data_IF_161476076365
#
_entry.id   IF_161476076365
#
_cell.length_a   1.000
_cell.length_b   1.000
_cell.length_c   1.000
_cell.angle_alpha   90.00
_cell.angle_beta   90.00
_cell.angle_gamma   90.00
#
_symmetry.space_group_name_H-M   'P 1'
#
loop_
_entity.id
_entity.type
_entity.pdbx_description
1 polymer ?
#
# COMPACT_ATOMS: atom_id res chain seq x y z
N UNK A 1 -7.31 7.02 21.56
CA UNK A 1 -7.21 5.57 21.11
C UNK A 1 -7.44 4.53 22.22
N UNK A 2 -7.85 4.67 23.15
CA UNK A 2 -8.63 3.80 24.25
C UNK A 2 -9.55 2.84 23.50
N UNK A 3 -10.37 3.04 22.52
CA UNK A 3 -11.38 2.78 21.99
C UNK A 3 -11.07 1.48 21.23
N UNK A 4 -10.28 1.34 19.97
CA UNK A 4 -9.40 0.10 19.27
C UNK A 4 -8.93 -1.38 20.09
N UNK A 5 -8.14 -0.72 21.11
CA UNK A 5 -7.56 -1.65 22.15
C UNK A 5 -9.02 -2.44 22.89
N UNK A 6 -9.74 -1.31 23.42
CA UNK A 6 -10.87 -2.11 24.16
C UNK A 6 -11.76 -2.85 23.09
N UNK A 7 -11.82 -2.28 22.08
CA UNK A 7 -12.68 -3.29 21.14
C UNK A 7 -11.98 -4.54 20.96
N UNK A 8 -10.57 -4.98 20.69
CA UNK A 8 -10.09 -6.24 20.60
C UNK A 8 -9.81 -6.82 22.42
N UNK A 9 -9.86 -6.00 23.27
CA UNK A 9 -10.00 -6.98 24.15
C UNK A 9 -11.28 -7.00 24.55
N UNK A 10 -12.63 -6.74 24.46
CA UNK A 10 -13.91 -7.23 24.50
C UNK A 10 -14.20 -8.36 23.18
N UNK A 11 -14.06 -7.96 21.97
CA UNK A 11 -13.59 -9.15 21.07
C UNK A 11 -13.38 -10.47 21.56
N UNK A 12 -12.00 -10.23 22.48
CA UNK A 12 -11.17 -11.60 23.23
C UNK A 12 -12.33 -12.25 24.33
N UNK A 13 -12.10 -11.24 25.05
CA UNK A 13 -13.47 -11.50 25.79
C UNK A 13 -14.88 -12.12 25.48
N UNK A 14 -15.42 -12.39 24.28
CA UNK A 14 -16.76 -12.23 24.36
C UNK A 14 -16.33 -13.76 24.00
N UNK A 15 -16.98 -14.89 24.43
CA UNK A 15 -17.59 -15.94 24.31
C UNK A 15 -18.07 -16.12 22.99
N UNK A 16 -18.84 -15.55 22.22
CA UNK A 16 -19.56 -15.73 20.95
C UNK A 16 -18.81 -15.48 19.84
N UNK A 17 -19.15 -15.89 19.29
CA UNK A 17 -18.49 -15.91 17.48
C UNK A 17 -18.79 -14.75 17.07
N UNK A 18 -18.02 -14.22 16.83
CA UNK A 18 -17.49 -12.58 15.98
C UNK A 18 -16.96 -12.72 14.13
N UNK A 19 -17.88 -12.48 13.49
CA UNK A 19 -17.16 -11.74 12.09
C UNK A 19 -16.61 -10.62 12.04
N UNK A 20 -15.78 -10.37 11.85
CA UNK A 20 -15.12 -9.02 12.00
C UNK A 20 -14.40 -8.66 10.43
N UNK A 21 -14.46 -7.80 10.14
CA UNK A 21 -14.18 -7.37 8.63
C UNK A 21 -13.08 -6.07 9.00
N UNK A 22 -11.96 -6.00 8.82
CA UNK A 22 -11.14 -4.52 8.99
C UNK A 22 -10.10 -4.75 8.04
N UNK A 23 -9.45 -3.77 7.82
CA UNK A 23 -7.87 -3.59 7.28
C UNK A 23 -7.08 -3.41 8.33
N UNK A 24 -7.77 -3.28 9.52
CA UNK A 24 -6.33 -2.74 10.50
C UNK A 24 -5.94 -4.24 11.05
N UNK A 25 -4.33 -4.07 10.43
CA UNK A 25 -3.47 -5.03 10.76
C UNK A 25 -3.39 -5.39 12.40
N UNK A 26 -3.57 -4.23 13.37
CA UNK A 26 -3.48 -4.37 14.90
C UNK A 26 -4.57 -5.05 15.33
N UNK A 27 -5.46 -4.71 15.27
CA UNK A 27 -7.43 -5.01 15.32
C UNK A 27 -6.81 -6.48 15.35
N UNK A 28 -6.75 -7.10 13.88
CA UNK A 28 -6.64 -8.22 13.59
C UNK A 28 -6.15 -9.18 13.83
N UNK A 29 -4.70 -8.80 14.35
CA UNK A 29 -3.41 -9.24 14.94
C UNK A 29 -3.91 -9.70 16.45
N UNK A 30 -4.50 -8.66 17.05
CA UNK A 30 -4.86 -8.19 18.69
C UNK A 30 -6.37 -9.77 18.67
N UNK A 31 -7.21 -9.16 18.05
CA UNK A 31 -8.43 -10.30 17.90
C UNK A 31 -8.99 -10.93 17.31
N UNK A 32 -7.81 -11.67 16.29
CA UNK A 32 -8.28 -12.60 15.23
C UNK A 32 -7.84 -14.15 15.51
N UNK A 33 -8.57 -14.95 16.33
CA UNK A 33 -8.09 -16.15 16.11
C UNK A 33 -7.83 -17.03 14.80
N UNK A 34 -8.99 -16.39 13.69
CA UNK A 34 -8.50 -17.19 12.36
C UNK A 34 -9.20 -16.26 11.44
N UNK A 35 -8.59 -16.27 10.09
CA UNK A 35 -8.61 -15.15 9.35
C UNK A 35 -9.00 -16.13 8.34
N UNK A 36 -10.22 -15.11 7.72
CA UNK A 36 -10.75 -15.71 6.40
C UNK A 36 -10.37 -14.87 5.29
N UNK A 37 -9.70 -15.52 4.09
CA UNK A 37 -9.08 -14.62 2.72
C UNK A 37 -9.98 -14.51 2.06
N UNK A 38 -10.33 -13.66 1.44
CA UNK A 38 -11.32 -13.72 0.54
C UNK A 38 -10.30 -12.56 -0.93
N UNK A 39 -10.11 -13.64 -1.77
CA UNK A 39 -8.94 -13.28 -2.87
C UNK A 39 -9.49 -14.54 -4.22
N UNK A 40 -9.39 -13.26 -5.23
CA UNK A 40 -9.35 -14.08 -6.85
C UNK A 40 -10.88 -14.35 -6.76
N UNK A 41 -11.85 -14.13 -6.13
CA UNK A 41 -13.40 -14.78 -6.05
C UNK A 41 -13.00 -16.02 -5.36
N UNK A 42 -12.33 -16.54 -4.63
CA UNK A 42 -12.26 -17.73 -3.72
C UNK A 42 -12.14 -17.14 -2.69
N UNK A 43 -12.25 -18.04 -1.24
CA UNK A 43 -12.39 -17.48 0.12
C UNK A 43 -11.49 -18.87 0.66
N UNK A 44 -10.54 -18.61 1.37
CA UNK A 44 -9.98 -19.58 2.57
C UNK A 44 -9.97 -19.27 4.25
N UNK A 45 -9.66 -20.33 4.60
CA UNK A 45 -9.25 -20.02 5.80
C UNK A 45 -8.13 -20.46 6.22
N UNK A 46 -7.34 -19.46 7.05
CA UNK A 46 -6.36 -19.56 7.78
C UNK A 46 -6.73 -20.18 9.24
N UNK A 47 -6.24 -21.23 9.78
CA UNK A 47 -6.41 -21.44 11.36
C UNK A 47 -5.72 -21.07 12.51
N UNK A 48 -4.74 -20.18 11.93
CA UNK A 48 -4.54 -19.38 13.21
C UNK A 48 -3.98 -17.78 13.09
N UNK A 49 -3.78 -17.13 13.82
CA UNK A 49 -4.12 -15.62 13.82
C UNK A 49 -3.18 -14.73 12.94
N UNK A 50 -4.08 -13.52 12.48
CA UNK A 50 -3.30 -12.76 11.74
C UNK A 50 -2.06 -12.73 11.70
N UNK A 51 -1.27 -12.66 12.95
CA UNK A 51 0.51 -12.78 12.63
C UNK A 51 1.42 -13.78 12.39
N UNK A 52 0.39 -14.71 11.74
CA UNK A 52 1.19 -16.09 10.83
C UNK A 52 0.09 -16.02 9.81
N UNK A 53 -0.85 -15.37 9.46
CA UNK A 53 -1.31 -15.13 8.08
C UNK A 53 -0.42 -15.13 6.83
N UNK A 54 0.24 -13.87 7.10
CA UNK A 54 1.73 -13.43 5.88
C UNK A 54 2.15 -14.96 5.32
N UNK A 55 2.93 -15.54 6.33
CA UNK A 55 3.66 -16.34 5.88
C UNK A 55 2.69 -17.75 5.41
N UNK A 56 1.36 -17.93 6.01
CA UNK A 56 0.26 -19.20 5.35
C UNK A 56 0.20 -18.55 4.21
N UNK A 57 -0.29 -17.28 3.56
CA UNK A 57 -0.81 -17.09 2.19
C UNK A 57 0.34 -17.25 1.35
N UNK A 58 1.48 -17.02 2.13
CA UNK A 58 3.12 -17.17 0.88
C UNK A 58 2.82 -18.30 0.43
N UNK A 59 2.98 -19.54 1.17
CA UNK A 59 3.36 -20.88 1.20
C UNK A 59 2.31 -21.24 0.41
N UNK A 60 0.97 -20.77 1.07
CA UNK A 60 -0.44 -21.18 -0.39
C UNK A 60 -0.34 -20.71 -1.65
N UNK A 61 0.38 -19.76 -2.23
CA UNK A 61 0.60 -18.89 -3.47
C UNK A 61 1.64 -20.09 -4.28
N UNK A 62 2.75 -20.23 -3.43
CA UNK A 62 4.04 -21.29 -3.57
C UNK A 62 3.56 -22.61 -4.19
N UNK A 63 2.67 -23.23 -3.26
CA UNK A 63 1.75 -24.74 -3.74
C UNK A 63 1.48 -24.51 -4.83
N UNK A 64 0.58 -23.45 -5.06
CA UNK A 64 -0.49 -23.14 -6.39
C UNK A 64 0.29 -22.96 -7.37
N UNK A 65 1.38 -21.96 -7.26
CA UNK A 65 2.02 -22.28 -8.30
C UNK A 65 2.96 -23.16 -8.48
N UNK A 66 3.40 -24.05 -7.75
CA UNK A 66 4.00 -25.40 -7.80
C UNK A 66 3.91 -26.52 -9.05
N UNK A 67 2.04 -26.60 -8.11
CA UNK A 67 1.29 -27.47 -8.60
C UNK A 67 0.75 -27.27 -10.21
N UNK A 68 0.63 -25.99 -10.51
CA UNK A 68 0.20 -25.28 -11.87
C UNK A 68 1.29 -25.45 -12.67
N UNK A 69 2.85 -25.26 -12.15
CA UNK A 69 4.11 -25.66 -13.41
C UNK A 69 3.89 -26.99 -13.61
N UNK A 70 4.02 -27.82 -12.88
CA UNK A 70 4.28 -29.25 -12.92
C UNK A 70 2.83 -29.69 -13.55
N UNK A 71 1.61 -29.02 -13.63
CA UNK A 71 0.51 -29.69 -14.45
C UNK A 71 0.70 -29.32 -16.10
N UNK A 72 1.38 -28.04 -15.81
CA UNK A 72 1.62 -27.21 -16.84
C UNK A 72 2.56 -28.37 -18.10
N UNK A 73 3.97 -28.73 -17.21
CA UNK A 73 4.67 -29.43 -18.00
C UNK A 73 4.26 -30.64 -18.21
N UNK A 74 3.45 -31.45 -17.40
CA UNK A 74 2.92 -32.65 -17.79
C UNK A 74 1.88 -32.85 -19.00
N UNK A 75 1.46 -31.68 -18.93
CA UNK A 75 0.09 -31.20 -20.12
C UNK A 75 0.93 -31.16 -21.76
N UNK A 76 2.18 -30.33 -21.36
CA UNK A 76 3.31 -30.21 -22.47
C UNK A 76 3.57 -31.79 -22.81
N UNK A 77 3.99 -32.34 -22.00
CA UNK A 77 4.70 -33.79 -22.54
C UNK A 77 3.78 -35.11 -22.91
N UNK A 78 2.47 -35.02 -22.62
CA UNK A 78 1.18 -35.27 -22.91
C UNK A 78 1.15 -34.98 -24.12
N UNK A 79 1.08 -33.84 -24.95
CA UNK A 79 0.22 -33.02 -26.11
C UNK A 79 1.44 -33.56 -27.07
N UNK A 80 2.98 -33.05 -26.72
CA UNK A 80 3.78 -33.88 -27.42
C UNK A 80 3.58 -35.01 -27.94
N UNK A 81 3.56 -36.21 -27.38
CA UNK A 81 3.72 -37.25 -27.01
C UNK A 81 2.37 -37.78 -28.16
N UNK A 82 1.47 -37.68 -27.69
CA UNK A 82 0.30 -37.76 -28.71
C UNK A 82 0.45 -37.03 -29.96
N UNK A 83 0.79 -36.27 -29.93
CA UNK A 83 1.37 -35.12 -31.68
C UNK A 83 2.40 -36.45 -32.28
N UNK A 84 3.58 -36.71 -31.36
CA UNK A 84 4.52 -37.82 -31.79
C UNK A 84 4.39 -39.00 -32.53
N UNK A 85 3.17 -39.98 -31.52
CA UNK A 85 2.19 -40.70 -32.02
C UNK A 85 1.51 -40.71 -32.88
N UNK A 86 0.60 -39.66 -33.11
CA UNK A 86 -0.30 -39.50 -34.42
C UNK A 86 0.44 -39.49 -35.60
N UNK A 87 2.13 -38.66 -36.02
CA UNK A 87 2.35 -38.57 -36.64
C UNK A 87 2.96 -39.96 -37.29
N UNK A 88 4.05 -40.71 -36.14
CA UNK A 88 3.87 -42.22 -36.42
C UNK A 88 2.66 -43.35 -36.62
N UNK A 89 1.57 -43.23 -36.14
CA UNK A 89 0.71 -43.98 -36.58
C UNK A 89 0.22 -44.09 -38.24
N UNK A 90 0.57 -42.46 -38.83
CA UNK A 90 -0.14 -42.29 -40.16
C UNK A 90 0.86 -43.35 -41.09
N UNK A 91 1.84 -43.41 -40.62
CA UNK A 91 3.11 -44.34 -41.08
C UNK A 91 3.22 -45.76 -41.11
N UNK A 92 2.70 -45.97 -39.99
CA UNK A 92 3.02 -47.80 -38.86
C UNK A 92 1.99 -48.21 -38.57
N UNK A 93 0.95 -48.68 -39.07
CA UNK A 93 -0.56 -49.26 -38.04
C UNK A 93 -0.13 -49.88 -36.46
N UNK A 94 1.33 -50.58 -36.53
CA UNK A 94 1.43 -51.22 -35.13
C UNK A 94 1.55 -50.11 -33.76
N UNK A 95 1.79 -48.73 -34.38
CA UNK A 95 1.42 -47.53 -33.15
C UNK A 95 -0.25 -47.08 -32.96
N UNK A 96 -0.83 -48.21 -33.72
CA UNK A 96 -2.08 -47.48 -33.89
C UNK A 96 -3.11 -47.14 -31.82
N UNK A 97 -2.36 -48.19 -31.80
CA UNK A 97 -3.26 -48.51 -30.10
C UNK A 97 -2.43 -47.65 -29.23
N UNK A 98 -1.03 -47.97 -29.24
CA UNK A 98 -0.20 -46.86 -28.60
C UNK A 98 -0.66 -45.07 -28.97
N UNK A 99 -1.17 -45.04 -29.98
CA UNK A 99 -1.48 -43.58 -30.15
C UNK A 99 -3.16 -43.16 -29.59
N UNK A 100 -3.65 -44.23 -29.99
CA UNK A 100 -5.43 -43.90 -28.79
C UNK A 100 -5.11 -44.31 -27.16
N UNK A 101 -4.45 -45.03 -27.01
CA UNK A 101 -4.23 -45.03 -25.30
C UNK A 101 -3.42 -43.33 -24.90
N UNK A 102 -2.80 -42.89 -25.77
CA UNK A 102 -2.16 -41.88 -25.67
C UNK A 102 -3.09 -40.29 -25.85
N UNK A 103 -4.21 -40.61 -26.73
CA UNK A 103 -5.53 -39.69 -26.87
C UNK A 103 -5.85 -39.88 -26.04
N UNK A 104 -6.56 -40.71 -25.36
CA UNK A 104 -7.38 -41.34 -24.07
C UNK A 104 -6.85 -40.40 -22.61
N UNK A 105 -5.54 -40.95 -22.43
CA UNK A 105 -4.85 -40.53 -21.42
C UNK A 105 -4.89 -38.29 -21.39
N UNK A 106 -4.44 -38.19 -22.36
CA UNK A 106 -4.06 -36.87 -22.88
C UNK A 106 -5.82 -36.39 -22.33
N UNK A 107 -6.66 -36.69 -22.79
CA UNK A 107 -8.16 -36.51 -23.04
C UNK A 107 -8.69 -36.48 -21.38
N UNK A 108 -8.37 -37.70 -20.76
CA UNK A 108 -8.79 -37.97 -19.17
C UNK A 108 -8.06 -36.67 -18.51
N UNK A 109 -6.19 -36.31 -18.54
CA UNK A 109 -5.82 -35.30 -17.53
C UNK A 109 -6.40 -34.12 -18.11
N UNK A 110 -6.68 -33.38 -19.43
CA UNK A 110 -7.19 -32.41 -19.73
C UNK A 110 -9.03 -32.24 -18.78
N UNK A 111 -9.35 -33.38 -19.15
CA UNK A 111 -10.85 -33.15 -18.31
C UNK A 111 -10.62 -33.72 -16.72
N UNK A 112 -9.97 -33.54 -16.20
CA UNK A 112 -9.38 -33.69 -14.42
C UNK A 112 -9.26 -31.83 -14.23
N UNK A 113 -9.09 -31.14 -15.55
CA UNK A 113 -8.96 -29.46 -15.50
C UNK A 113 -7.39 -29.14 -15.04
N UNK A 114 -7.38 -27.86 -14.96
CA UNK A 114 -6.14 -27.61 -15.09
C UNK A 114 -5.95 -27.13 -12.92
N UNK A 115 -5.37 -26.96 -12.63
CA UNK A 115 -5.04 -26.70 -10.71
C UNK A 115 -5.33 -24.86 -10.63
N UNK A 116 -5.60 -24.59 -9.74
CA UNK A 116 -6.37 -23.27 -9.71
C UNK A 116 -4.80 -22.47 -9.97
N UNK A 117 -5.54 -21.33 -10.50
CA UNK A 117 -4.09 -20.20 -10.76
C UNK A 117 -3.87 -19.47 -9.42
N UNK A 118 -1.97 -19.70 -9.07
CA UNK A 118 -2.04 -18.81 -7.78
C UNK A 118 -2.59 -17.22 -7.78
N UNK A 119 -3.19 -16.60 -6.99
CA UNK A 119 -3.84 -15.08 -6.96
C UNK A 119 -2.22 -14.04 -7.37
N UNK A 120 -2.68 -13.16 -8.13
CA UNK A 120 -1.62 -12.82 -8.47
C UNK A 120 -1.68 -11.55 -7.41
N UNK A 121 -0.01 -11.80 -6.66
CA UNK A 121 0.37 -10.79 -5.84
C UNK A 121 0.24 -9.38 -6.21
N UNK A 122 0.09 -8.53 -5.64
CA UNK A 122 -0.22 -7.07 -6.62
C UNK A 122 1.52 -6.57 -6.18
N UNK A 123 1.80 -5.76 -7.36
CA UNK A 123 3.53 -5.69 -7.16
C UNK A 123 3.64 -4.17 -7.89
N UNK A 124 3.42 -3.41 -6.88
CA UNK A 124 2.94 -2.10 -6.54
C UNK A 124 4.84 -1.90 -6.08
N UNK A 125 5.37 -1.16 -7.24
CA UNK A 125 6.73 -0.87 -6.88
C UNK A 125 6.58 0.84 -6.90
N UNK A 126 6.60 1.60 -5.58
CA UNK A 126 6.85 2.80 -5.50
C UNK A 126 8.25 3.12 -5.88
N UNK A 127 8.72 4.34 -6.52
CA UNK A 127 9.68 4.84 -6.41
C UNK A 127 9.65 6.38 -5.85
N UNK A 128 9.56 6.29 -4.47
CA UNK A 128 10.10 7.20 -4.07
C UNK A 128 11.43 7.73 -3.87
N UNK A 129 12.10 8.37 -4.57
CA UNK A 129 13.95 8.38 -5.01
C UNK A 129 14.28 9.71 -3.60
N UNK A 130 13.23 10.80 -3.42
CA UNK A 130 14.02 11.79 -2.89
C UNK A 130 14.90 12.71 -3.67
N UNK A 131 15.65 13.46 -2.97
CA UNK A 131 16.67 13.99 -3.15
C UNK A 131 17.43 14.69 -1.95
N UNK A 132 18.56 14.98 -2.03
CA UNK A 132 19.85 15.67 -0.90
C UNK A 132 19.40 17.28 -1.47
N UNK A 133 18.52 17.62 -0.08
CA UNK A 133 18.47 18.81 0.47
C UNK A 133 19.57 19.59 1.24
N UNK A 134 19.25 20.76 2.11
CA UNK A 134 20.27 21.38 2.71
C UNK A 134 20.48 20.29 3.79
N UNK A 135 21.25 20.78 4.92
CA UNK A 135 21.32 20.39 6.14
C UNK A 135 20.00 20.01 6.91
N UNK A 136 18.97 21.24 7.11
CA UNK A 136 17.52 21.48 7.64
C UNK A 136 16.66 21.19 6.14
N UNK A 137 15.41 20.47 6.61
CA UNK A 137 14.64 19.91 6.02
C UNK A 137 13.81 21.04 5.81
N UNK A 138 12.94 21.49 7.22
CA UNK A 138 12.41 21.93 8.37
C UNK A 138 12.93 22.86 9.22
N UNK A 139 12.44 24.22 9.62
CA UNK A 139 12.83 24.79 10.80
C UNK A 139 11.42 25.64 11.48
N UNK A 140 10.94 25.67 12.13
CA UNK A 140 9.90 26.06 13.08
C UNK A 140 10.32 26.86 14.23
N UNK A 141 10.22 28.29 14.13
CA UNK A 141 10.24 29.16 15.12
C UNK A 141 9.31 29.73 15.64
N UNK A 142 9.24 29.39 17.60
CA UNK A 142 7.82 30.07 17.81
C UNK A 142 6.97 29.87 17.19
N UNK A 143 6.13 28.54 16.43
CA UNK A 143 5.08 27.95 15.74
C UNK A 143 3.93 27.94 16.91
N UNK A 144 2.62 28.82 16.61
CA UNK A 144 1.57 28.22 17.40
C UNK A 144 0.25 28.13 16.07
N UNK A 145 -0.36 27.45 16.23
CA UNK A 145 -1.30 27.32 15.29
C UNK A 145 -2.58 27.93 16.00
N UNK A 146 -3.36 28.96 15.90
CA UNK A 146 -4.26 29.35 16.48
C UNK A 146 -5.53 28.79 17.06
N UNK A 147 -6.03 29.38 18.23
CA UNK A 147 -6.52 28.71 19.24
C UNK A 147 -6.28 26.75 19.24
N UNK A 148 -5.28 26.63 18.79
CA UNK A 148 -5.02 25.17 18.56
C UNK A 148 -3.72 24.34 19.72
N UNK A 149 -2.57 25.46 19.27
CA UNK A 149 -1.00 25.06 20.31
C UNK A 149 -0.80 25.88 20.62
N UNK A 150 -0.13 25.98 21.77
CA UNK A 150 1.37 26.76 22.12
C UNK A 150 1.76 26.92 21.50
N UNK A 151 2.97 28.05 21.48
CA UNK A 151 4.31 28.30 20.74
C UNK A 151 5.23 26.96 20.93
N UNK A 152 5.68 26.76 20.00
CA UNK A 152 6.95 25.47 19.94
C UNK A 152 7.63 25.82 18.94
N UNK A 153 9.16 25.24 19.13
CA UNK A 153 10.12 25.56 18.10
C UNK A 153 9.93 23.56 17.66
N UNK A 154 10.65 23.57 16.40
CA UNK A 154 10.81 22.59 15.74
C UNK A 154 12.28 22.22 14.58
N UNK A 155 12.75 21.20 15.02
CA UNK A 155 13.86 21.24 13.64
C UNK A 155 13.81 19.87 13.25
N UNK A 156 13.71 19.54 11.81
CA UNK A 156 14.02 18.63 11.14
C UNK A 156 15.11 18.54 10.27
N UNK A 157 16.09 17.64 10.29
CA UNK A 157 17.48 17.46 9.41
C UNK A 157 16.93 16.48 7.99
N UNK A 158 17.76 17.13 7.44
CA UNK A 158 17.76 16.21 5.92
C UNK A 158 17.91 14.83 6.33
N UNK A 159 17.10 13.70 5.62
CA UNK A 159 17.15 11.87 5.83
C UNK A 159 15.94 11.89 7.04
N UNK A 160 15.71 13.03 8.53
CA UNK A 160 15.10 12.45 9.23
C UNK A 160 13.75 12.29 9.18
N UNK A 161 12.58 10.85 9.45
CA UNK A 161 11.50 10.75 9.62
C UNK A 161 10.91 11.08 11.19
N UNK A 162 9.58 12.10 11.00
CA UNK A 162 9.39 12.74 12.27
C UNK A 162 7.75 12.45 12.26
N UNK A 163 7.51 11.81 13.24
CA UNK A 163 5.72 10.77 13.33
C UNK A 163 5.22 12.09 14.29
N UNK A 164 4.22 12.88 13.78
CA UNK A 164 3.32 14.09 14.52
C UNK A 164 2.43 12.82 15.41
N UNK A 165 2.03 12.86 16.36
CA UNK A 165 0.97 12.17 17.29
C UNK A 165 -0.27 13.09 18.07
N UNK A 166 -0.81 12.67 18.60
CA UNK A 166 -1.54 13.40 19.50
C UNK A 166 -3.33 12.83 19.28
N UNK A 167 -4.28 13.41 19.85
CA UNK A 167 -5.50 13.20 19.66
C UNK A 167 -6.21 14.09 18.33
N UNK A 168 -7.47 13.78 18.20
CA UNK A 168 -8.08 14.36 17.10
C UNK A 168 -8.57 15.97 17.54
N UNK A 169 -8.76 16.83 16.61
CA UNK A 169 -8.78 18.16 16.97
C UNK A 169 -7.28 18.31 17.23
N UNK A 170 -6.15 18.06 17.90
CA UNK A 170 -5.38 18.71 18.21
C UNK A 170 -4.43 19.69 17.54
N UNK A 171 -4.25 19.47 15.96
CA UNK A 171 -4.27 20.42 15.26
C UNK A 171 -3.10 20.18 14.41
N UNK A 172 -2.89 19.01 14.21
CA UNK A 172 -2.34 18.18 13.25
C UNK A 172 -2.19 18.58 12.01
N UNK A 173 -3.14 17.91 11.43
CA UNK A 173 -3.45 18.14 9.90
C UNK A 173 -3.40 19.35 9.26
N UNK A 174 -3.58 20.65 10.52
CA UNK A 174 -3.50 22.09 10.22
C UNK A 174 -1.64 22.04 10.24
N UNK A 175 -1.27 21.94 11.08
CA UNK A 175 0.26 21.92 11.16
C UNK A 175 0.73 21.05 9.35
N UNK A 176 0.16 19.99 9.12
CA UNK A 176 1.02 19.44 7.76
C UNK A 176 0.52 20.68 6.44
N UNK A 177 -0.82 20.92 6.61
CA UNK A 177 -1.11 22.15 5.91
C UNK A 177 -0.36 23.14 5.69
N UNK A 178 0.33 23.56 6.92
CA UNK A 178 0.66 24.75 6.74
C UNK A 178 2.21 24.77 6.48
N UNK A 179 2.75 23.31 6.53
CA UNK A 179 3.66 22.65 5.94
C UNK A 179 4.19 22.85 4.60
N UNK A 180 2.74 22.13 4.30
CA UNK A 180 2.34 22.43 2.84
C UNK A 180 2.76 23.74 1.84
N UNK A 181 2.37 24.57 2.42
CA UNK A 181 2.32 26.19 2.21
C UNK A 181 0.67 26.04 2.25
N UNK A 182 0.22 26.01 2.60
CA UNK A 182 -1.22 26.48 2.44
C UNK A 182 -1.67 26.98 3.67
N UNK A 183 -2.95 28.43 3.22
CA UNK A 183 -3.02 29.19 4.10
C UNK A 183 -3.76 28.74 5.29
N UNK A 184 -2.73 29.33 6.12
CA UNK A 184 -3.34 28.97 7.77
C UNK A 184 -2.79 29.46 8.16
N UNK A 185 -3.98 30.02 9.58
CA UNK A 185 -3.84 30.87 10.88
C UNK A 185 -2.79 30.45 11.81
N UNK A 186 -1.63 31.21 11.97
CA UNK A 186 -0.59 30.82 12.38
C UNK A 186 0.33 32.18 13.03
N UNK A 187 1.09 31.80 14.30
CA UNK A 187 2.20 32.66 14.70
C UNK A 187 2.98 32.40 14.28
N UNK A 188 4.71 32.97 14.75
CA UNK A 188 5.62 32.43 14.22
C UNK A 188 6.50 32.27 12.88
N UNK A 189 7.25 31.65 12.79
CA UNK A 189 7.75 31.69 11.16
C UNK A 189 8.23 30.08 11.17
N UNK A 190 7.69 29.62 9.82
CA UNK A 190 7.74 28.02 9.11
C UNK A 190 9.05 28.53 8.00
N UNK A 191 9.90 27.63 8.22
CA UNK A 191 11.15 28.07 6.97
C UNK A 191 10.93 26.23 6.51
N UNK A 192 10.97 25.88 5.01
CA UNK A 192 11.72 25.10 4.37
C UNK A 192 13.07 25.42 4.22
N UNK A 193 13.87 24.12 4.60
CA UNK A 193 15.20 24.24 3.89
C UNK A 193 15.77 24.11 2.38
N UNK A 194 16.83 24.71 1.94
CA UNK A 194 17.15 24.57 0.75
C UNK A 194 16.85 23.98 -0.34
N UNK A 195 16.04 23.63 -1.38
CA UNK A 195 16.06 22.70 -2.57
C UNK A 195 14.94 21.14 -1.69
N UNK A 196 14.16 22.24 -0.95
CA UNK A 196 13.26 21.70 -0.58
C UNK A 196 11.76 21.58 -0.81
N UNK A 197 11.28 20.81 -1.54
CA UNK A 197 10.08 20.60 -2.15
C UNK A 197 9.01 19.63 -1.79
N UNK A 198 8.14 20.01 -1.01
CA UNK A 198 7.16 19.24 0.44
C UNK A 198 5.92 18.82 -1.13
N UNK A 199 5.42 17.56 -0.82
CA UNK A 199 4.83 16.80 -0.71
C UNK A 199 3.50 16.50 -0.15
N UNK A 200 2.38 16.34 -0.74
CA UNK A 200 1.52 16.43 0.59
C UNK A 200 0.67 15.52 0.25
N UNK A 201 0.40 14.45 1.53
CA UNK A 201 -0.58 13.16 0.91
C UNK A 201 -1.67 13.58 1.95
N UNK A 202 -2.90 14.18 1.37
CA UNK A 202 -4.08 14.04 2.28
C UNK A 202 -4.70 12.79 2.58
N UNK A 203 -5.41 12.56 3.43
CA UNK A 203 -6.52 11.39 4.06
C UNK A 203 -7.71 11.57 3.16
N UNK A 204 -8.34 12.72 3.17
CA UNK A 204 -9.73 13.05 2.40
C UNK A 204 -8.97 13.15 0.99
N UNK A 205 -9.32 12.17 0.09
CA UNK A 205 -9.31 12.45 -1.69
C UNK A 205 -10.27 13.22 -2.73
N UNK A 206 -10.13 14.30 -1.44
CA UNK A 206 -10.82 15.22 -2.53
C UNK A 206 -9.90 16.30 -2.81
N UNK A 207 -9.51 15.88 -4.38
CA UNK A 207 -8.62 16.66 -4.97
C UNK A 207 -9.48 17.34 -6.05
N UNK A 208 -10.09 18.13 -6.04
CA UNK A 208 -10.63 19.12 -6.92
C UNK A 208 -10.52 19.69 -8.01
N UNK A 209 -9.08 19.61 -8.17
CA UNK A 209 -7.91 20.01 -9.27
C UNK A 209 -8.03 18.52 -10.16
N UNK A 210 -8.19 17.62 -9.75
CA UNK A 210 -7.89 16.33 -10.09
C UNK A 210 -10.01 15.53 -10.42
N UNK A 211 -10.70 16.31 -9.77
CA UNK A 211 -11.52 15.92 -10.38
C UNK A 211 -12.29 15.67 -12.02
N UNK A 212 -13.29 14.95 -12.43
CA UNK A 212 -13.39 14.67 -14.00
C UNK A 212 -12.06 14.48 -15.00
N UNK A 213 -11.50 14.70 -14.59
CA UNK A 213 -9.43 14.34 -15.32
C UNK A 213 -9.53 13.05 -15.57
N UNK A 214 -9.33 12.40 -16.58
CA UNK A 214 -8.53 10.78 -17.00
C UNK A 214 -7.01 10.94 -16.17
N UNK A 215 -7.20 9.69 -16.02
CA UNK A 215 -6.34 9.39 -14.79
C UNK A 215 -4.88 9.42 -15.76
N UNK A 216 -4.93 8.98 -17.18
CA UNK A 216 -3.60 9.31 -17.58
C UNK A 216 -3.23 10.58 -17.90
N UNK A 217 -3.85 11.45 -17.94
CA UNK A 217 -4.36 12.36 -19.07
C UNK A 217 -3.71 13.35 -17.35
N UNK A 218 -4.21 13.17 -16.27
CA UNK A 218 -3.39 14.24 -15.21
C UNK A 218 -2.06 13.85 -15.01
N UNK A 219 -1.36 12.35 -15.08
CA UNK A 219 -0.28 12.22 -15.32
C UNK A 219 1.03 12.19 -16.38
N UNK A 220 0.15 12.69 -17.69
CA UNK A 220 1.00 13.33 -18.35
C UNK A 220 0.77 14.39 -18.13
N UNK A 221 0.29 15.21 -17.92
CA UNK A 221 0.22 16.98 -17.14
C UNK A 221 0.99 17.14 -16.36
N UNK A 222 1.33 16.32 -15.21
CA UNK A 222 1.47 17.00 -14.00
C UNK A 222 3.30 16.51 -14.35
N UNK A 223 3.33 15.47 -15.12
CA UNK A 223 4.42 15.41 -15.01
C UNK A 223 5.57 15.66 -16.38
N UNK A 224 4.88 15.86 -16.96
CA UNK A 224 5.27 16.31 -18.74
C UNK A 224 5.39 15.13 -19.29
N UNK A 225 5.07 13.99 -19.51
CA UNK A 225 5.27 12.60 -19.50
C UNK A 225 4.15 11.99 -21.33
N UNK A 226 5.25 11.84 -21.97
CA UNK A 226 4.32 10.83 -22.90
C UNK A 226 3.50 9.92 -22.80
N UNK A 227 2.14 9.56 -23.53
CA UNK A 227 1.22 8.53 -22.79
C UNK A 227 1.61 7.39 -22.64
N UNK A 228 3.06 7.08 -23.07
CA UNK A 228 3.29 5.24 -23.22
C UNK A 228 3.96 5.29 -21.99
N UNK A 229 5.16 6.45 -21.48
CA UNK A 229 5.84 6.40 -20.42
C UNK A 229 4.21 6.62 -18.84
N UNK A 230 3.51 7.87 -19.30
CA UNK A 230 2.67 7.92 -18.05
C UNK A 230 1.95 6.32 -17.67
N UNK A 231 1.34 5.16 -18.86
CA UNK A 231 0.85 4.16 -18.58
C UNK A 231 1.84 3.22 -18.04
N UNK A 232 3.19 3.80 -18.15
CA UNK A 232 4.44 2.67 -17.57
C UNK A 232 4.30 3.12 -16.49
N UNK A 233 4.29 4.24 -16.01
CA UNK A 233 4.11 4.41 -14.61
C UNK A 233 2.87 4.10 -13.30
N UNK A 234 1.52 4.39 -14.51
CA UNK A 234 0.69 3.74 -13.95
C UNK A 234 0.62 2.09 -13.66
N UNK A 235 0.98 2.08 -14.49
CA UNK A 235 1.43 0.04 -14.72
C UNK A 235 2.23 -0.31 -13.29
N UNK A 236 3.27 0.64 -12.81
CA UNK A 236 3.98 0.55 -11.63
C UNK A 236 3.11 -0.06 -10.07
N UNK A 237 2.33 1.21 -10.48
CA UNK A 237 0.99 1.71 -9.48
C UNK A 237 -0.12 0.45 -9.48
N UNK A 238 0.11 -0.67 -10.29
CA UNK A 238 -1.02 -0.99 -10.88
C UNK A 238 -2.64 -0.63 -11.26
N UNK A 239 -2.66 0.84 -11.44
CA UNK A 239 -3.83 1.28 -11.71
C UNK A 239 -3.86 1.62 -13.33
N UNK A 240 -2.84 1.39 -14.71
CA UNK A 240 -2.99 1.46 -15.98
C UNK A 240 -4.41 0.95 -16.50
N UNK A 241 -4.92 -0.38 -16.02
CA UNK A 241 -6.09 -0.44 -16.34
C UNK A 241 -7.02 0.55 -16.23
N UNK A 242 -7.17 1.16 -15.05
CA UNK A 242 -8.03 2.73 -14.63
C UNK A 242 -7.25 3.69 -15.71
N UNK A 243 -6.56 3.94 -16.45
CA UNK A 243 -5.44 5.46 -17.14
C UNK A 243 -6.78 5.95 -18.28
N UNK A 244 -7.78 5.47 -18.41
CA UNK A 244 -9.07 6.02 -18.89
C UNK A 244 -10.14 6.35 -18.26
N UNK A 245 -10.13 6.04 -16.83
CA UNK A 245 -11.45 6.05 -16.06
C UNK A 245 -10.91 7.69 -15.53
N UNK A 246 -11.54 8.42 -14.69
CA UNK A 246 -11.90 9.45 -14.23
C UNK A 246 -11.53 9.60 -13.11
N UNK A 247 -10.48 10.61 -12.29
CA UNK A 247 -10.28 10.45 -10.62
C UNK A 247 -11.26 9.86 -9.92
N UNK A 248 -12.64 10.78 -10.08
CA UNK A 248 -13.61 10.20 -9.27
C UNK A 248 -14.40 8.90 -9.29
N UNK A 249 -14.42 8.37 -10.35
CA UNK A 249 -14.52 7.28 -10.81
C UNK A 249 -13.55 5.88 -10.07
N UNK A 250 -12.35 6.41 -9.50
CA UNK A 250 -11.59 5.68 -9.08
C UNK A 250 -11.80 4.98 -7.53
N UNK A 251 -11.56 3.82 -7.13
CA UNK A 251 -11.46 3.10 -5.55
C UNK A 251 -10.59 4.24 -4.93
N UNK A 252 -10.89 4.19 -3.43
CA UNK A 252 -10.14 4.86 -2.42
C UNK A 252 -8.81 4.66 -2.92
N UNK A 253 -8.48 3.18 -2.21
CA UNK A 253 -6.97 2.78 -2.78
C UNK A 253 -6.41 2.73 -4.25
N UNK A 254 -7.02 3.46 -5.61
CA UNK A 254 -6.58 3.76 -6.75
C UNK A 254 -5.67 4.93 -6.72
N UNK A 255 -7.20 5.79 -5.82
CA UNK A 255 -7.13 7.21 -6.00
C UNK A 255 -5.83 7.83 -4.67
N UNK A 256 -5.62 7.11 -3.46
CA UNK A 256 -4.36 6.94 -2.76
C UNK A 256 -2.96 6.38 -3.50
N UNK A 257 -2.87 4.80 -4.30
CA UNK A 257 -2.40 4.94 -5.16
C UNK A 257 -1.78 5.78 -6.26
N UNK A 258 -2.46 6.35 -6.88
CA UNK A 258 -2.58 7.55 -7.77
C UNK A 258 -1.59 8.74 -7.15
N UNK A 259 -2.20 9.41 -6.33
CA UNK A 259 -1.72 10.32 -5.21
C UNK A 259 0.06 10.30 -5.00
N UNK A 260 0.26 8.67 -4.38
CA UNK A 260 1.63 8.29 -4.12
C UNK A 260 2.65 8.80 -5.51
N UNK A 261 1.82 8.01 -6.91
CA UNK A 261 2.58 8.37 -8.04
C UNK A 261 2.66 9.78 -8.33
N UNK A 262 1.65 10.57 -8.44
CA UNK A 262 2.13 12.36 -8.27
C UNK A 262 2.73 12.84 -7.60
N UNK A 263 3.20 12.61 -6.26
CA UNK A 263 4.16 12.53 -5.32
C UNK A 263 6.12 12.12 -6.17
N UNK A 264 5.84 10.83 -6.47
CA UNK A 264 6.88 10.51 -6.90
C UNK A 264 7.48 10.93 -8.25
N UNK A 265 6.58 11.58 -9.18
CA UNK A 265 6.69 11.90 -10.10
C UNK A 265 7.07 13.65 -10.12
N UNK A 266 6.69 13.99 -9.17
CA UNK A 266 6.60 15.79 -9.06
C UNK A 266 8.42 15.87 -8.14
N UNK A 267 9.40 14.78 -8.00
CA UNK A 267 10.74 14.99 -7.47
C UNK A 267 9.99 15.72 -6.03
N UNK A 268 9.41 15.43 -5.35
CA UNK A 268 9.37 15.62 -4.00
C UNK A 268 10.60 15.12 -2.90
N UNK A 269 11.06 16.10 -1.93
CA UNK A 269 12.51 15.77 -0.96
C UNK A 269 11.98 15.85 0.37
N UNK A 270 11.03 16.31 0.77
CA UNK A 270 9.82 16.17 1.89
C UNK A 270 8.42 15.64 1.91
N UNK A 271 8.33 14.53 2.46
CA UNK A 271 6.84 14.04 2.41
C UNK A 271 6.05 14.18 3.77
N UNK A 272 5.01 15.08 3.14
CA UNK A 272 3.56 15.11 4.42
C UNK A 272 3.18 14.09 4.17
N UNK A 273 2.42 13.32 5.22
CA UNK A 273 1.58 12.16 4.87
C UNK A 273 0.57 12.35 6.09
N UNK A 274 -0.32 12.71 5.81
CA UNK A 274 -2.09 12.45 6.52
C UNK A 274 -2.68 11.00 6.42
N UNK A 275 -2.66 10.47 7.63
CA UNK A 275 -3.00 9.16 7.87
C UNK A 275 -2.61 8.47 6.53
N UNK A 276 -1.61 8.14 6.05
CA UNK A 276 -1.35 6.99 5.28
C UNK A 276 -2.03 5.91 4.86
N UNK A 277 -2.04 5.60 5.57
CA UNK A 277 -2.41 3.98 5.88
C UNK A 277 -4.34 3.60 5.47
N UNK A 278 -4.69 4.42 5.99
CA UNK A 278 -6.01 4.38 6.19
C UNK A 278 -6.97 4.26 4.84
N UNK A 279 -6.54 4.48 4.32
CA UNK A 279 -7.45 4.15 2.50
C UNK A 279 -6.64 3.27 1.39
N UNK A 280 -5.72 2.81 2.27
CA UNK A 280 -4.47 1.33 1.53
C UNK A 280 -5.03 0.27 1.47
N UNK A 281 -5.24 -0.76 1.01
CA UNK A 281 -5.06 -2.37 1.17
C UNK A 281 -4.07 -2.16 1.27
N UNK A 282 -4.33 -3.77 2.35
CA UNK A 282 -2.68 -4.02 2.89
C UNK A 282 -1.66 -4.11 1.71
N UNK A 283 -1.51 -4.85 0.71
CA UNK A 283 -0.60 -4.53 -0.76
C UNK A 283 -0.08 -3.30 -0.29
N UNK A 284 -0.76 -2.37 -0.95
CA UNK A 284 -0.48 -0.85 -1.16
C UNK A 284 0.25 0.06 0.22
N UNK A 285 -0.60 -0.34 1.46
CA UNK A 285 0.29 -0.12 3.04
C UNK A 285 1.83 -0.53 2.69
N UNK A 286 1.81 -1.99 2.61
CA UNK A 286 3.04 -2.38 3.05
C UNK A 286 4.35 -2.19 1.32
N UNK A 287 3.62 -1.47 0.37
CA UNK A 287 4.81 -1.02 -1.15
C UNK A 287 4.55 0.34 -0.54
N UNK A 288 3.79 0.92 0.30
CA UNK A 288 4.26 2.45 1.00
C UNK A 288 5.27 2.18 1.65
N UNK A 289 5.46 1.58 2.91
CA UNK A 289 6.13 1.33 3.85
C UNK A 289 7.66 0.63 2.81
N UNK A 290 8.04 0.44 2.22
CA UNK A 290 8.61 -0.26 1.41
C UNK A 290 9.48 1.31 0.28
N UNK A 291 8.48 1.14 -0.13
CA UNK A 291 8.93 2.90 -0.56
C UNK A 291 9.71 3.65 0.06
N UNK A 292 8.77 4.07 1.31
CA UNK A 292 10.06 5.06 1.64
C UNK A 292 10.50 4.70 2.62
N UNK A 293 11.05 3.54 3.02
CA UNK A 293 12.53 2.79 3.72
C UNK A 293 13.59 3.11 2.33
N UNK A 294 12.86 3.11 1.21
CA UNK A 294 14.15 3.79 0.09
C UNK A 294 14.31 4.95 -0.06
N UNK A 295 13.10 6.00 0.35
CA UNK A 295 13.24 7.24 0.54
C UNK A 295 14.32 8.17 0.63
N UNK A 296 15.08 9.03 -0.42
CA UNK A 296 16.44 9.68 0.37
C UNK A 296 15.48 10.71 0.40
N UNK A 297 15.00 11.38 1.52
CA UNK A 297 14.57 12.25 1.97
C UNK A 297 14.27 12.71 3.28
N UNK A 298 13.26 14.10 3.68
CA UNK A 298 12.91 13.63 5.13
C UNK A 298 11.27 13.14 5.08
N UNK A 299 10.82 12.87 6.28
CA UNK A 299 9.73 12.24 6.02
C UNK A 299 8.30 13.19 7.58
N UNK A 300 7.74 13.63 7.38
CA UNK A 300 6.64 14.09 8.35
C UNK A 300 5.36 13.71 8.35
N UNK A 301 4.78 12.33 8.89
CA UNK A 301 3.49 11.61 9.17
C UNK A 301 2.57 11.98 10.39
N UNK A 302 1.40 11.93 9.83
CA UNK A 302 0.55 11.88 11.29
C UNK A 302 0.20 10.20 11.03
N UNK A 303 -0.04 10.04 11.89
CA UNK A 303 -0.29 8.53 12.37
C UNK A 303 -0.70 7.76 13.39
N UNK A 304 -1.91 7.37 12.91
CA UNK A 304 -2.53 6.51 14.15
C UNK A 304 -1.68 4.69 14.58
N UNK A 305 -1.05 4.37 12.80
CA UNK A 305 -0.68 3.06 12.59
C UNK A 305 0.25 2.46 13.59
N UNK A 306 0.74 1.77 14.76
CA UNK A 306 1.68 1.42 15.42
C UNK A 306 2.97 1.16 14.40
N UNK A 307 2.32 0.41 14.02
CA UNK A 307 3.49 -0.46 12.78
C UNK A 307 4.05 0.68 11.59
N UNK A 308 3.50 1.66 11.55
CA UNK A 308 3.98 2.74 10.77
C UNK A 308 4.85 3.63 11.40
N UNK A 309 3.68 4.25 12.83
CA UNK A 309 5.02 4.60 13.68
C UNK A 309 5.88 4.12 14.21
N UNK A 310 6.27 2.89 14.09
CA UNK A 310 7.69 2.21 14.55
C UNK A 310 9.09 2.53 13.56
N UNK A 311 8.19 3.22 12.69
CA UNK A 311 9.71 3.30 11.05
C UNK A 311 10.06 5.00 11.44
N UNK A 312 9.71 5.68 12.26
CA UNK A 312 10.01 6.66 12.02
C UNK A 312 11.04 6.91 13.43
N UNK A 313 12.10 7.95 13.55
CA UNK A 313 12.81 8.34 14.51
C UNK A 313 12.66 8.84 15.24
N UNK A 314 11.72 9.97 15.64
CA UNK A 314 11.29 11.19 16.39
C UNK A 314 9.97 11.29 16.18
N UNK A 315 9.20 11.09 17.42
CA UNK A 315 8.04 11.79 18.00
C UNK A 315 7.76 13.23 18.26
N UNK A 316 6.95 13.76 18.40
CA UNK A 316 6.16 14.84 17.98
C UNK A 316 4.79 14.81 18.79
N UNK A 317 4.46 15.25 19.65
CA UNK A 317 3.05 15.24 20.75
C UNK A 317 2.19 16.28 20.70
N UNK A 318 1.48 16.09 19.98
CA UNK A 318 0.12 17.67 20.24
C UNK A 318 -0.70 17.21 21.40
N UNK A 319 -0.29 17.67 22.47
CA UNK A 319 -1.35 17.72 23.49
C UNK A 319 -2.66 18.06 23.05
N UNK A 320 -3.71 17.76 24.52
CA UNK A 320 -5.14 18.47 23.99
C UNK A 320 -4.96 19.43 25.20
N UNK A 321 -3.93 19.79 26.09
CA UNK A 321 -3.55 21.39 26.54
C UNK A 321 -2.73 22.37 25.67
N UNK A 322 -2.89 21.95 24.26
CA UNK A 322 -1.93 22.66 23.17
C UNK A 322 -0.71 22.82 23.17
N UNK A 323 -0.28 21.74 23.97
CA UNK A 323 1.23 21.93 24.22
C UNK A 323 2.06 20.92 23.40
N UNK A 324 2.50 20.98 22.54
CA UNK A 324 3.75 20.67 21.54
C UNK A 324 4.96 20.28 22.09
N UNK A 325 4.93 18.70 22.50
CA UNK A 325 6.18 18.51 22.77
C UNK A 325 7.10 17.25 22.26
N UNK A 326 8.32 17.14 22.16
CA UNK A 326 9.22 16.45 21.54
C UNK A 326 8.90 14.49 22.63
N UNK A 327 8.64 13.40 22.15
CA UNK A 327 8.75 12.50 23.02
C UNK A 327 9.80 11.19 22.49
N UNK A 328 10.24 10.67 23.46
CA UNK A 328 11.26 9.47 23.03
C UNK A 328 10.14 8.47 22.79
N UNK A 329 9.29 7.79 22.74
CA UNK A 329 8.36 7.00 22.17
C UNK A 329 6.93 7.61 22.15
N UNK A 330 6.31 6.69 20.88
CA UNK A 330 5.42 6.94 20.65
C UNK A 330 4.10 7.07 21.47
N UNK A 331 3.30 8.02 21.80
CA UNK A 331 2.15 8.13 23.06
C UNK A 331 1.04 8.16 22.14
N UNK A 332 0.10 7.49 22.54
CA UNK A 332 -1.13 6.76 22.20
C UNK A 332 -2.45 7.68 22.87
N UNK A 333 -3.11 9.11 22.86
CA UNK A 333 -3.87 9.27 23.47
C UNK A 333 -5.52 8.79 23.30
#
# INVERSE_FOLDING_TARGET
MPAKLWLAERLRASAKTVLLVSHDRQLLAEAADRVLAVEHRDVWVHGGGFATFGEARRRRVAELDERRRRWEAEHRRLRVMTHTLRQAAAKNDAVSSAYRAARTRLSRFEDAGAPRRPPREANIRMRLSGGRTGKWALTCESVALVGLTEPFDLEVRFGERLAVLGGNGSGKSRFLHLLAGHDVDHTGTVTLGARVTPGHFAQTHVRPDLTGRCVADIVMADAALARDDAMAALARYEIAAAGRQTFDTLSGGQQARLQILLLELAGVTLLLLDEPTDNLDLASAEALQTGLREFTGSVVAITHDRWFAAEFDRYLHFGRDGRTAEVDAPVWD
#
